data_IF_064280478919
#
_entry.id   IF_064280478919
#
_cell.length_a   1.000
_cell.length_b   1.000
_cell.length_c   1.000
_cell.angle_alpha   90.00
_cell.angle_beta   90.00
_cell.angle_gamma   90.00
#
_symmetry.space_group_name_H-M   'P 1'
#
loop_
_entity.id
_entity.type
_entity.pdbx_description
1 polymer ?
#
# COMPACT_ATOMS: atom_id res chain seq x y z
N UNK A 1 -8.06 -7.37 23.15
CA UNK A 1 -8.18 -6.67 22.22
C UNK A 1 -8.01 -7.59 20.95
N UNK A 2 -9.03 -7.55 20.06
CA UNK A 2 -9.42 -8.68 18.92
C UNK A 2 -8.17 -8.32 18.23
N UNK A 3 -8.28 -9.31 16.76
CA UNK A 3 -7.59 -9.86 16.13
C UNK A 3 -7.38 -8.83 14.96
N UNK A 4 -8.78 -8.18 14.84
CA UNK A 4 -8.91 -6.52 14.02
C UNK A 4 -8.16 -5.95 14.39
N UNK A 5 -8.09 -5.54 15.64
CA UNK A 5 -7.77 -4.59 16.54
C UNK A 5 -5.95 -4.58 16.54
N UNK A 6 -5.90 -5.73 16.65
CA UNK A 6 -4.12 -5.98 16.69
C UNK A 6 -3.42 -5.84 15.02
N UNK A 7 -4.37 -6.25 13.95
CA UNK A 7 -3.82 -5.91 13.08
C UNK A 7 -3.75 -4.44 12.16
N UNK A 8 -4.84 -3.46 12.55
CA UNK A 8 -4.86 -2.05 12.81
C UNK A 8 -3.84 -1.61 13.31
N UNK A 9 -3.23 -2.02 14.73
CA UNK A 9 -2.08 -1.36 15.22
C UNK A 9 -1.22 -1.79 14.85
N UNK A 10 -0.99 -2.88 13.97
CA UNK A 10 0.18 -3.40 13.07
C UNK A 10 0.64 -2.34 11.96
N UNK A 11 -0.63 -1.99 11.30
CA UNK A 11 -0.29 -0.93 10.15
C UNK A 11 -0.62 0.33 10.56
N UNK A 12 -0.70 0.83 11.66
CA UNK A 12 -0.61 2.27 12.35
C UNK A 12 0.86 2.68 12.64
N UNK A 13 1.40 1.15 12.97
CA UNK A 13 2.76 1.87 13.15
C UNK A 13 3.95 1.32 12.20
N UNK A 14 3.67 1.15 11.22
CA UNK A 14 4.44 0.25 9.67
C UNK A 14 4.53 1.38 8.93
N UNK A 15 5.88 1.86 8.94
CA UNK A 15 6.34 2.57 8.06
C UNK A 15 5.75 2.14 6.59
N UNK A 16 6.18 2.96 5.53
CA UNK A 16 5.96 3.71 4.39
C UNK A 16 6.92 3.88 3.22
N UNK A 17 7.71 3.05 2.34
CA UNK A 17 8.92 3.94 1.49
C UNK A 17 8.21 3.74 0.38
N UNK A 18 8.28 4.65 -0.65
CA UNK A 18 7.96 4.65 -2.22
C UNK A 18 8.92 4.73 -3.04
N UNK A 19 9.25 4.34 -3.96
CA UNK A 19 10.43 4.43 -5.56
C UNK A 19 10.15 5.56 -6.14
N UNK A 20 10.75 6.45 -6.67
CA UNK A 20 11.10 7.62 -7.09
C UNK A 20 11.08 7.03 -8.10
N UNK A 21 10.40 6.88 -9.79
CA UNK A 21 10.90 6.37 -10.81
C UNK A 21 12.15 6.66 -11.62
N UNK A 22 12.36 8.32 -11.53
CA UNK A 22 13.40 8.45 -12.55
C UNK A 22 15.06 8.14 -11.53
N UNK A 23 14.77 9.04 -10.74
CA UNK A 23 15.92 8.71 -9.54
C UNK A 23 16.21 7.43 -9.04
N UNK A 24 15.48 6.46 -8.80
CA UNK A 24 14.79 5.67 -7.82
C UNK A 24 15.04 5.50 -6.69
N UNK A 25 15.22 6.68 -6.18
CA UNK A 25 15.50 7.03 -4.17
C UNK A 25 14.19 6.11 -3.92
N UNK A 26 13.44 5.75 -2.87
CA UNK A 26 13.19 5.65 -1.64
C UNK A 26 13.00 6.48 -0.91
N UNK A 27 11.58 6.79 -1.05
CA UNK A 27 11.15 8.31 -0.38
C UNK A 27 10.35 8.20 0.75
N UNK A 28 9.74 9.13 1.15
CA UNK A 28 8.48 9.03 2.29
C UNK A 28 7.54 9.65 1.19
N UNK A 29 6.37 8.51 1.42
CA UNK A 29 4.93 8.68 0.53
C UNK A 29 4.68 10.16 0.80
N UNK A 30 4.40 10.34 2.09
CA UNK A 30 3.44 11.87 2.40
C UNK A 30 3.96 13.28 2.21
N UNK A 31 5.65 13.28 1.72
CA UNK A 31 6.40 14.30 1.24
C UNK A 31 6.24 14.31 -0.25
N UNK A 32 6.06 13.49 -0.21
CA UNK A 32 5.81 13.24 -2.64
C UNK A 32 4.13 13.59 -2.74
N UNK A 33 3.60 13.53 -1.82
CA UNK A 33 1.97 13.46 -1.45
C UNK A 33 2.03 15.25 -1.61
N UNK A 34 2.20 15.38 -0.79
CA UNK A 34 2.57 17.45 -0.41
C UNK A 34 3.66 18.30 -1.60
N UNK A 35 4.19 17.68 -2.12
CA UNK A 35 5.05 18.43 -3.26
C UNK A 35 4.73 18.23 -4.51
N UNK A 36 3.42 17.36 -4.74
CA UNK A 36 2.29 17.35 -5.74
C UNK A 36 0.99 17.97 -5.22
N UNK A 37 0.63 18.22 -4.14
CA UNK A 37 -0.27 18.66 -4.20
C UNK A 37 -1.59 17.55 -4.07
N UNK A 38 -0.99 15.89 -4.57
CA UNK A 38 -1.95 15.33 -5.09
C UNK A 38 -1.83 14.10 -3.94
N UNK A 39 -3.27 13.26 -3.97
CA UNK A 39 -3.14 12.29 -2.66
C UNK A 39 -3.14 10.77 -3.44
N UNK A 40 -2.53 9.77 -2.64
CA UNK A 40 -2.12 8.39 -3.13
C UNK A 40 -2.34 7.56 -2.14
N UNK A 41 -2.64 6.10 -3.00
CA UNK A 41 -3.14 5.23 -1.92
C UNK A 41 -2.10 4.11 -1.97
N UNK A 42 -1.81 3.96 -0.93
CA UNK A 42 -0.97 2.59 -0.76
C UNK A 42 -1.36 1.50 -0.28
N UNK A 43 -1.13 0.08 -1.33
CA UNK A 43 -1.15 -1.37 -1.29
C UNK A 43 -0.60 -2.53 -1.27
N UNK A 44 -0.91 -3.55 -1.12
CA UNK A 44 -0.25 -4.83 -1.44
C UNK A 44 -0.80 -5.65 -1.34
N UNK A 45 -0.42 -6.54 -2.28
CA UNK A 45 -0.74 -8.67 -2.43
C UNK A 45 -0.52 -9.31 -1.42
N UNK A 46 0.30 -9.15 -0.96
CA UNK A 46 1.35 -9.72 0.18
C UNK A 46 0.34 -10.33 1.34
N UNK A 47 0.69 -11.65 1.54
CA UNK A 47 0.01 -12.48 2.71
C UNK A 47 -1.44 -11.92 3.14
N UNK A 48 -2.36 -12.04 2.04
CA UNK A 48 -4.15 -11.55 2.48
C UNK A 48 -4.13 -11.71 3.53
N UNK A 49 -5.08 -11.35 4.41
CA UNK A 49 -5.60 -11.49 5.30
C UNK A 49 -4.74 -12.45 6.45
N UNK A 50 -4.44 -13.12 7.36
CA UNK A 50 -4.02 -14.48 7.69
C UNK A 50 -3.02 -15.55 6.87
N UNK A 51 -3.58 -15.13 5.97
CA UNK A 51 -2.62 -16.05 4.90
C UNK A 51 -1.17 -15.82 5.02
N UNK A 52 -0.54 -17.29 4.61
CA UNK A 52 0.79 -16.94 4.47
C UNK A 52 1.42 -17.47 3.05
N UNK A 53 0.95 -17.01 1.69
CA UNK A 53 1.24 -18.21 0.74
C UNK A 53 2.67 -18.41 0.58
N UNK A 54 3.19 -18.77 -0.34
CA UNK A 54 5.15 -18.76 -0.73
C UNK A 54 5.36 -16.96 -1.53
N UNK A 55 6.55 -17.23 -1.39
CA UNK A 55 7.02 -16.26 -2.19
C UNK A 55 6.70 -15.95 -3.15
N UNK A 56 6.78 -16.79 -4.29
CA UNK A 56 6.38 -16.64 -5.68
C UNK A 56 4.73 -16.71 -5.51
N UNK A 57 4.29 -16.95 -5.11
CA UNK A 57 2.64 -17.14 -4.77
C UNK A 57 2.51 -15.56 -4.75
N UNK A 58 2.65 -14.53 -3.47
CA UNK A 58 2.85 -13.24 -3.29
C UNK A 58 3.18 -12.47 -4.34
N UNK A 59 4.39 -12.70 -5.20
CA UNK A 59 5.09 -12.11 -6.23
C UNK A 59 4.22 -12.44 -7.24
N UNK A 60 3.39 -12.88 -7.62
CA UNK A 60 2.39 -13.29 -8.78
C UNK A 60 1.06 -12.54 -8.40
N UNK A 61 0.67 -12.25 -7.07
CA UNK A 61 -0.73 -12.15 -7.00
C UNK A 61 -0.16 -10.07 -7.13
N UNK A 62 0.56 -9.75 -6.50
CA UNK A 62 1.55 -8.32 -6.37
C UNK A 62 1.50 -8.01 -7.88
N UNK A 63 2.18 -8.86 -9.05
CA UNK A 63 2.27 -8.18 -10.42
C UNK A 63 0.98 -8.38 -10.88
N UNK A 64 -0.42 -9.41 -10.54
CA UNK A 64 -1.79 -8.99 -10.89
C UNK A 64 -2.88 -7.65 -10.40
N UNK A 65 -1.68 -7.40 -9.19
CA UNK A 65 -2.04 -5.90 -8.98
C UNK A 65 -1.95 -4.79 -9.79
N UNK A 66 -0.67 -4.89 -10.10
CA UNK A 66 -0.06 -3.96 -10.59
C UNK A 66 -0.55 -3.68 -12.25
N UNK A 67 -0.92 -4.79 -13.08
CA UNK A 67 -1.76 -5.01 -13.76
C UNK A 67 -3.10 -4.42 -13.90
N UNK A 68 -3.78 -4.23 -13.02
CA UNK A 68 -4.81 -4.16 -12.58
C UNK A 68 -5.13 -2.63 -12.69
N UNK A 69 -4.22 -1.98 -11.53
CA UNK A 69 -4.23 -0.48 -11.33
C UNK A 69 -3.26 0.14 -12.36
N UNK A 70 -2.52 -0.28 -13.33
CA UNK A 70 -2.09 0.06 -14.54
C UNK A 70 -3.25 0.25 -15.85
N UNK A 71 -3.77 -1.03 -16.28
CA UNK A 71 -5.12 -0.60 -16.56
C UNK A 71 -6.46 0.54 -16.72
N UNK A 72 -6.25 0.29 -15.11
CA UNK A 72 -7.74 1.30 -15.10
C UNK A 72 -7.07 2.76 -15.33
N UNK A 73 -5.47 2.93 -15.75
CA UNK A 73 -4.76 4.20 -16.44
C UNK A 73 -4.10 5.05 -15.55
N UNK A 74 -3.49 4.72 -14.15
CA UNK A 74 -3.29 5.20 -12.67
C UNK A 74 -1.96 5.12 -13.13
N UNK A 75 -1.12 6.17 -12.45
CA UNK A 75 0.01 6.26 -12.47
C UNK A 75 0.90 5.33 -11.00
N UNK A 76 1.54 4.65 -11.34
CA UNK A 76 1.61 3.21 -10.33
C UNK A 76 3.27 3.37 -9.80
N UNK A 77 3.64 3.47 -8.79
CA UNK A 77 5.15 3.44 -8.20
C UNK A 77 5.35 2.22 -7.46
N UNK A 78 6.29 1.61 -7.01
CA UNK A 78 7.06 0.53 -6.04
C UNK A 78 6.45 1.43 -4.75
N UNK A 79 5.80 0.44 -3.95
CA UNK A 79 5.93 0.89 -2.34
C UNK A 79 6.18 -0.27 -1.75
N UNK A 80 7.04 0.08 -0.55
CA UNK A 80 7.09 -0.90 0.55
C UNK A 80 6.37 -0.70 1.67
N UNK A 81 5.70 -1.91 2.55
CA UNK A 81 5.69 -1.76 4.25
C UNK A 81 6.63 -2.56 4.69
N UNK A 82 7.20 -1.56 5.95
CA UNK A 82 8.11 -2.43 6.82
C UNK A 82 8.10 -1.77 8.06
N UNK A 83 8.37 -2.65 8.94
CA UNK A 83 8.71 -2.63 10.82
C UNK A 83 9.83 -1.51 10.88
N UNK A 84 9.88 -0.90 12.01
CA UNK A 84 10.99 -0.01 12.44
C UNK A 84 11.92 -1.20 12.50
N UNK A 85 11.82 -1.83 13.01
CA UNK A 85 12.52 -2.79 13.84
C UNK A 85 13.74 -3.81 12.39
N UNK A 86 13.07 -3.63 11.33
CA UNK A 86 13.35 -4.26 10.04
C UNK A 86 13.07 -5.77 9.91
N UNK A 87 12.01 -6.25 10.71
CA UNK A 87 11.90 -7.63 11.04
C UNK A 87 10.87 -7.87 9.82
N UNK A 88 9.98 -7.17 9.54
CA UNK A 88 9.28 -7.23 8.34
C UNK A 88 9.22 -6.20 7.14
N UNK A 89 8.52 -6.61 5.67
CA UNK A 89 9.06 -6.06 4.77
C UNK A 89 7.98 -6.65 3.95
N UNK A 90 6.70 -6.15 3.41
CA UNK A 90 5.98 -6.53 2.15
C UNK A 90 6.13 -5.74 0.76
N UNK A 91 6.44 -5.78 0.35
CA UNK A 91 6.36 -4.87 -1.49
C UNK A 91 4.51 -5.12 -1.85
N UNK A 92 4.58 -3.83 -2.88
CA UNK A 92 3.22 -3.22 -3.11
C UNK A 92 3.37 -1.49 -3.82
N UNK A 93 2.56 -1.09 -3.88
CA UNK A 93 2.41 -0.21 -5.04
C UNK A 93 1.76 1.28 -4.27
N UNK A 94 2.41 2.42 -4.75
CA UNK A 94 1.27 3.31 -4.09
C UNK A 94 0.55 3.94 -5.88
N UNK A 95 -0.31 4.45 -5.76
CA UNK A 95 -1.03 4.74 -6.40
C UNK A 95 -1.59 6.12 -6.56
N UNK A 96 -1.15 7.14 -8.18
CA UNK A 96 -1.74 8.50 -7.79
C UNK A 96 -2.98 8.89 -7.72
N UNK A 97 -3.40 9.48 -7.06
CA UNK A 97 -5.02 10.07 -7.60
C UNK A 97 -6.19 9.09 -7.31
N UNK A 98 -5.90 8.03 -6.74
CA UNK A 98 -7.41 6.87 -6.24
C UNK A 98 -7.92 7.64 -5.07
N UNK A 99 -9.18 6.96 -5.12
CA UNK A 99 -10.07 7.28 -4.45
C UNK A 99 -10.08 6.32 -3.18
N UNK A 100 -10.20 6.50 -1.98
CA UNK A 100 -10.09 5.83 -0.90
C UNK A 100 -10.90 4.52 -1.54
N UNK A 101 -12.31 4.85 -1.86
CA UNK A 101 -13.28 3.88 -2.13
C UNK A 101 -12.44 3.15 -2.90
N UNK A 102 -12.10 3.29 -4.02
CA UNK A 102 -11.65 2.42 -5.28
C UNK A 102 -10.49 1.84 -4.22
N UNK A 103 -9.61 2.52 -3.85
CA UNK A 103 -8.32 1.64 -3.26
C UNK A 103 -8.81 0.70 -2.40
N UNK A 104 -9.55 0.89 -1.39
CA UNK A 104 -9.85 -0.54 -0.64
C UNK A 104 -10.89 -1.51 -1.17
N UNK A 105 -11.76 -1.09 -1.93
CA UNK A 105 -12.50 -1.98 -3.17
C UNK A 105 -11.14 -3.10 -3.70
N UNK A 106 -10.36 -2.31 -4.50
CA UNK A 106 -9.19 -3.06 -5.26
C UNK A 106 -8.60 -4.29 -3.80
N UNK A 107 -7.78 -3.42 -3.25
CA UNK A 107 -7.20 -3.89 -1.85
C UNK A 107 -8.01 -4.93 -1.55
N UNK A 108 -9.31 -5.19 -1.30
CA UNK A 108 -10.35 -6.16 -0.82
C UNK A 108 -10.72 -7.43 -1.87
N UNK A 109 -10.25 -7.43 -3.38
CA UNK A 109 -10.10 -8.31 -3.97
C UNK A 109 -8.94 -9.11 -4.02
N UNK A 110 -7.97 -8.18 -3.13
CA UNK A 110 -6.68 -9.34 -3.14
C UNK A 110 -6.75 -9.77 -2.08
N UNK A 111 -7.77 -10.03 -1.12
CA UNK A 111 -7.97 -10.09 0.27
C UNK A 111 -7.10 -9.48 1.34
N UNK A 112 -7.18 -8.05 1.66
CA UNK A 112 -6.26 -7.31 2.24
C UNK A 112 -6.87 -6.91 3.23
N UNK A 113 -6.06 -5.74 4.23
CA UNK A 113 -7.02 -6.27 5.32
C UNK A 113 -7.34 -4.03 5.44
N UNK A 114 -6.41 -3.84 5.09
CA UNK A 114 -6.15 -2.47 5.09
C UNK A 114 -5.86 -1.88 3.76
N UNK A 115 -5.65 -0.55 3.75
CA UNK A 115 -5.04 0.35 2.81
C UNK A 115 -4.41 1.60 3.45
N UNK A 116 -3.17 2.26 3.21
CA UNK A 116 -2.54 3.77 3.40
C UNK A 116 -3.04 4.01 2.50
N UNK A 117 -4.18 5.50 3.17
CA UNK A 117 -4.30 6.58 2.21
C UNK A 117 -3.73 7.41 2.66
N UNK A 118 -3.18 8.32 1.42
CA UNK A 118 -2.14 9.95 1.73
C UNK A 118 -2.99 11.16 1.28
N UNK A 119 -3.69 11.72 1.75
CA UNK A 119 -4.51 12.93 1.27
C UNK A 119 -2.71 14.47 0.69
N UNK A 120 -3.67 15.27 0.38
CA UNK A 120 -2.97 15.96 -0.43
C UNK A 120 -1.67 16.50 -0.04
N UNK A 121 -2.07 17.13 1.62
CA UNK A 121 -1.21 17.64 2.51
C UNK A 121 -0.05 16.94 3.43
N UNK A 122 -0.13 14.78 3.09
CA UNK A 122 1.06 13.94 3.38
C UNK A 122 0.19 13.22 4.80
N UNK A 123 -1.10 14.03 5.27
CA UNK A 123 -1.75 13.46 5.95
C UNK A 123 -1.97 11.81 5.87
N UNK A 124 -1.53 10.88 6.49
CA UNK A 124 -1.76 9.25 6.55
C UNK A 124 -2.47 8.75 7.22
N UNK A 125 -3.78 7.70 6.33
CA UNK A 125 -4.85 7.41 7.39
C UNK A 125 -4.86 5.99 6.89
N UNK A 126 -5.14 5.12 7.76
CA UNK A 126 -5.21 3.46 7.71
C UNK A 126 -6.83 3.14 7.51
N UNK A 127 -7.40 2.40 6.42
CA UNK A 127 -8.20 2.88 5.87
C UNK A 127 -8.76 1.21 5.57
N UNK A 128 -9.61 0.34 6.34
CA UNK A 128 -10.10 -0.99 6.45
C UNK A 128 -10.90 -1.16 4.95
N UNK A 129 -10.65 -2.43 4.28
CA UNK A 129 -10.94 -2.78 2.98
C UNK A 129 -12.39 -3.43 2.72
N UNK A 130 -13.25 -3.02 4.57
CA UNK A 130 -14.20 -3.49 4.63
C UNK A 130 -15.54 -2.69 4.57
#
# INVERSE_FOLDING_TARGET
>A
MSDREALFLIYEQALVATQEPVAREWVDPALECLGRSQSAIVMTAYNPSTDRPSWAENEAANERMQTVLIDLGYEVWPADGFSADGTWREPGWLVWGMSVEQGAAIAADFGQFAVYAYDSEGVRTVVACD
#
